data_IF_709111582181
#
_entry.id   IF_709111582181
#
_cell.length_a   1.000
_cell.length_b   1.000
_cell.length_c   1.000
_cell.angle_alpha   90.00
_cell.angle_beta   90.00
_cell.angle_gamma   90.00
#
_symmetry.space_group_name_H-M   'P 1'
#
loop_
_entity.id
_entity.type
_entity.pdbx_description
1 polymer ?
#
# COMPACT_ATOMS: atom_id res chain seq x y z
N UNK A 1 -5.26 -19.98 -1.51
CA UNK A 1 -5.78 -18.57 -2.06
C UNK A 1 -4.40 -17.86 -2.10
N UNK A 2 -3.83 -17.33 -3.24
CA UNK A 2 -2.55 -16.69 -2.58
C UNK A 2 -3.31 -15.41 -2.70
N UNK A 3 -2.76 -14.32 -1.74
CA UNK A 3 -2.64 -12.99 -0.92
C UNK A 3 -1.54 -12.44 -1.37
N UNK A 4 -1.50 -11.50 -1.95
CA UNK A 4 -0.35 -10.62 -2.37
C UNK A 4 -0.58 -9.19 -1.60
N UNK A 5 0.61 -8.86 -0.40
CA UNK A 5 0.37 -8.11 0.29
C UNK A 5 1.17 -6.98 0.02
N UNK A 6 0.64 -5.72 0.30
CA UNK A 6 1.58 -4.28 0.05
C UNK A 6 1.55 -3.85 1.79
N UNK A 7 2.87 -4.02 2.13
CA UNK A 7 3.13 -3.27 3.51
C UNK A 7 3.63 -1.50 2.96
N UNK A 8 3.01 -0.77 3.95
CA UNK A 8 3.39 0.93 3.49
C UNK A 8 4.59 0.94 5.18
N UNK A 9 5.48 1.27 5.47
CA UNK A 9 6.20 2.41 6.09
C UNK A 9 7.05 3.59 6.17
N UNK A 10 6.59 4.69 7.09
CA UNK A 10 6.73 5.62 6.94
C UNK A 10 8.09 5.30 7.76
N UNK A 11 9.48 5.87 7.14
CA UNK A 11 11.04 5.80 7.34
C UNK A 11 11.07 7.20 8.21
N UNK A 12 10.86 8.49 7.36
CA UNK A 12 10.68 9.82 7.80
C UNK A 12 9.46 10.33 7.92
N UNK A 13 9.77 11.78 8.25
CA UNK A 13 8.57 12.41 8.11
C UNK A 13 8.13 12.56 6.89
N UNK A 14 9.02 12.74 5.28
CA UNK A 14 8.81 13.11 4.19
C UNK A 14 9.21 11.98 2.83
N UNK A 15 9.16 10.64 3.78
CA UNK A 15 9.63 8.85 3.26
C UNK A 15 8.73 8.44 3.57
N UNK A 16 7.77 7.40 2.56
CA UNK A 16 7.44 6.13 2.48
C UNK A 16 7.76 5.28 1.96
N UNK A 17 8.20 4.38 2.60
CA UNK A 17 8.51 2.69 1.77
C UNK A 17 7.09 2.21 1.30
N UNK A 18 7.64 1.63 0.13
CA UNK A 18 6.38 0.27 0.10
C UNK A 18 7.10 -0.74 -0.23
N UNK A 19 6.70 -1.75 0.14
CA UNK A 19 7.25 -3.46 -0.49
C UNK A 19 5.38 -4.27 -0.57
N UNK A 20 6.12 -5.30 -1.75
CA UNK A 20 5.25 -6.31 -2.23
C UNK A 20 5.96 -7.62 -1.52
N UNK A 21 4.80 -8.44 -0.74
CA UNK A 21 5.46 -9.72 -0.11
C UNK A 21 4.76 -10.96 -1.23
N UNK A 22 5.58 -11.74 -1.22
CA UNK A 22 5.28 -12.97 -2.09
C UNK A 22 4.81 -12.13 -3.48
N UNK A 23 5.42 -11.59 -4.30
CA UNK A 23 5.15 -10.45 -5.49
C UNK A 23 5.03 -12.29 -6.97
N UNK A 24 3.70 -12.38 -7.14
CA UNK A 24 3.55 -13.39 -7.98
C UNK A 24 3.76 -12.75 -9.66
N UNK A 25 4.54 -13.34 -10.09
CA UNK A 25 5.09 -13.22 -11.56
C UNK A 25 4.01 -14.77 -12.25
N UNK A 26 3.16 -13.89 -13.41
CA UNK A 26 2.35 -14.87 -14.31
C UNK A 26 3.28 -14.47 -15.20
N UNK A 27 3.42 -15.68 -16.48
CA UNK A 27 3.58 -15.70 -17.74
C UNK A 27 3.00 -14.17 -18.49
N UNK A 28 1.83 -13.92 -18.01
CA UNK A 28 1.01 -12.48 -18.63
C UNK A 28 1.35 -11.07 -18.05
N UNK A 29 1.84 -11.50 -16.50
CA UNK A 29 2.09 -9.99 -15.49
C UNK A 29 3.71 -10.17 -14.96
N UNK A 30 4.10 -9.68 -15.58
CA UNK A 30 5.82 -9.93 -14.67
C UNK A 30 5.24 -8.47 -13.72
N UNK A 31 6.63 -8.96 -12.97
CA UNK A 31 6.60 -7.85 -11.71
C UNK A 31 7.52 -6.83 -11.91
N UNK A 32 7.14 -5.90 -12.44
CA UNK A 32 7.62 -4.43 -12.81
C UNK A 32 8.14 -3.95 -10.98
N UNK A 33 7.43 -3.58 -10.45
CA UNK A 33 7.95 -3.18 -9.07
C UNK A 33 7.33 -3.70 -7.82
N UNK A 34 8.13 -3.97 -7.23
CA UNK A 34 8.24 -4.82 -5.59
C UNK A 34 8.69 -3.91 -4.57
N UNK A 35 8.80 -3.08 -4.62
CA UNK A 35 9.47 -2.38 -3.51
C UNK A 35 9.75 -1.15 -3.94
N UNK A 36 10.00 -0.14 -3.23
CA UNK A 36 10.35 1.31 -3.55
C UNK A 36 10.24 2.55 -2.03
N UNK A 37 11.06 3.51 -2.58
CA UNK A 37 10.43 4.79 -1.28
C UNK A 37 9.25 5.99 -2.23
N UNK A 38 8.52 6.20 -1.57
CA UNK A 38 8.05 7.70 -2.20
C UNK A 38 8.45 8.79 -1.44
N UNK A 39 8.61 10.00 -1.77
CA UNK A 39 9.33 11.16 -1.17
C UNK A 39 8.18 12.55 -1.85
N UNK A 40 8.25 13.32 -0.45
CA UNK A 40 7.70 14.33 -1.06
C UNK A 40 5.94 14.12 -2.32
N UNK A 41 5.69 14.49 -3.36
CA UNK A 41 4.57 14.71 -4.09
C UNK A 41 4.27 13.37 -4.42
N UNK A 42 5.24 12.60 -4.92
CA UNK A 42 5.12 11.24 -5.66
C UNK A 42 3.92 10.07 -4.46
N UNK A 43 3.18 9.56 -5.34
CA UNK A 43 2.39 8.83 -5.20
C UNK A 43 1.88 7.22 -6.07
N UNK A 44 2.29 6.12 -4.75
CA UNK A 44 1.98 4.76 -5.61
C UNK A 44 0.13 4.58 -5.84
N UNK A 45 0.48 4.19 -7.18
CA UNK A 45 -1.26 4.03 -7.84
C UNK A 45 -1.36 2.69 -8.00
N UNK A 46 -2.52 2.29 -7.37
CA UNK A 46 -2.88 0.95 -7.82
C UNK A 46 -3.81 0.15 -8.27
N UNK A 47 -4.12 -0.65 -9.50
CA UNK A 47 -5.16 -0.92 -9.48
C UNK A 47 -5.38 -2.05 -10.01
N UNK A 48 -6.50 -2.68 -9.02
CA UNK A 48 -7.25 -4.14 -8.64
C UNK A 48 -7.54 -4.79 -9.98
N UNK A 49 -6.60 -5.91 -10.03
CA UNK A 49 -7.83 -7.09 -11.70
C UNK A 49 -8.03 -8.06 -10.82
N UNK A 50 -8.41 -7.98 -9.19
CA UNK A 50 -8.82 -9.47 -8.59
C UNK A 50 -10.50 -8.93 -8.44
N UNK A 51 -11.15 -10.21 -9.26
CA UNK A 51 -12.12 -10.38 -9.54
C UNK A 51 -13.52 -10.21 -8.27
N UNK A 52 -12.97 -10.91 -6.84
CA UNK A 52 -13.18 -10.96 -5.69
C UNK A 52 -12.97 -11.10 -4.90
N UNK A 53 -12.83 -10.91 -3.52
CA UNK A 53 -11.73 -10.61 -2.04
C UNK A 53 -10.67 -9.86 -2.54
N UNK A 54 -10.73 -8.55 -3.19
CA UNK A 54 -9.27 -8.12 -3.11
C UNK A 54 -10.07 -7.10 -1.76
N UNK A 55 -8.74 -6.55 -1.03
CA UNK A 55 -9.12 -5.77 0.32
C UNK A 55 -7.63 -5.05 0.54
N UNK A 56 -7.76 -4.36 1.23
CA UNK A 56 -6.83 -3.05 1.93
C UNK A 56 -7.85 -2.91 3.45
N UNK A 57 -6.63 -2.72 3.93
CA UNK A 57 -6.71 -3.01 5.60
C UNK A 57 -5.27 -2.11 5.96
N UNK A 58 -5.55 -1.40 7.27
CA UNK A 58 -4.42 -0.90 7.90
C UNK A 58 -4.26 -1.13 9.48
N UNK A 59 -3.11 -1.14 9.98
CA UNK A 59 -2.60 -1.30 11.28
C UNK A 59 -2.66 -2.47 11.28
N UNK A 60 -2.87 -3.91 10.71
CA UNK A 60 -2.90 -4.98 10.66
C UNK A 60 -4.22 -5.51 11.13
N UNK A 61 -5.32 -5.01 10.87
CA UNK A 61 -6.51 -5.05 11.70
C UNK A 61 -7.39 -5.77 10.19
N UNK A 62 -7.18 -6.67 10.10
CA UNK A 62 -8.04 -7.51 8.48
C UNK A 62 -9.38 -6.97 8.66
N UNK A 63 -10.24 -7.39 9.89
CA UNK A 63 -11.57 -6.97 10.29
C UNK A 63 -12.16 -5.68 9.82
N UNK A 64 -11.26 -4.48 9.55
CA UNK A 64 -11.53 -3.88 9.05
C UNK A 64 -10.92 -2.98 8.07
N UNK A 65 -11.53 -4.08 6.95
CA UNK A 65 -10.86 -4.02 5.67
C UNK A 65 -11.76 -2.80 4.72
N UNK A 66 -11.38 -2.14 3.33
CA UNK A 66 -12.01 -1.78 2.52
C UNK A 66 -11.79 -2.75 1.06
N UNK A 67 -13.28 -2.78 0.50
CA UNK A 67 -13.13 -3.81 -0.68
C UNK A 67 -12.46 -3.00 -1.66
N UNK A 68 -11.54 -3.64 -2.40
CA UNK A 68 -10.79 -3.45 -3.55
C UNK A 68 -10.13 -4.81 -4.95
N UNK A 69 -11.88 -5.08 -5.35
CA UNK A 69 -12.42 -5.46 -6.51
C UNK A 69 -11.34 -4.64 -7.57
N UNK A 70 -11.94 -5.69 -8.82
CA UNK A 70 -11.65 -5.28 -10.25
C UNK A 70 -12.35 -4.01 -10.30
N UNK A 71 -11.38 -2.72 -10.94
CA UNK A 71 -11.84 -1.22 -11.35
C UNK A 71 -11.65 -0.99 -10.40
N UNK A 72 -11.17 -1.17 -8.98
CA UNK A 72 -10.86 -0.26 -8.02
C UNK A 72 -9.16 0.55 -8.31
N UNK A 73 -9.33 1.38 -7.78
CA UNK A 73 -8.46 2.34 -8.03
C UNK A 73 -7.67 3.09 -6.44
N UNK A 74 -6.45 2.92 -6.43
CA UNK A 74 -5.86 2.70 -4.78
C UNK A 74 -4.73 3.85 -5.21
N UNK A 75 -4.82 5.30 -4.53
CA UNK A 75 -3.59 6.42 -4.41
C UNK A 75 -3.29 6.19 -3.47
N UNK A 76 -2.18 5.88 -3.04
CA UNK A 76 -1.02 6.02 -1.56
C UNK A 76 -0.07 7.15 -2.09
N UNK A 77 -0.20 7.73 -0.77
CA UNK A 77 1.09 8.93 -0.58
C UNK A 77 1.36 9.94 0.93
N UNK A 78 2.25 9.96 0.97
CA UNK A 78 2.67 11.20 1.69
C UNK A 78 1.13 12.15 2.49
N UNK A 79 0.94 11.68 3.71
CA UNK A 79 0.05 12.78 4.08
C UNK A 79 0.10 14.02 4.19
N UNK A 80 -0.14 15.19 3.78
CA UNK A 80 -0.12 16.30 4.11
C UNK A 80 -0.05 16.77 5.47
N UNK A 81 -1.26 16.39 6.45
CA UNK A 81 -1.04 16.66 7.65
C UNK A 81 -0.51 15.63 8.69
N UNK A 82 0.05 16.32 9.23
CA UNK A 82 1.04 15.31 10.55
C UNK A 82 1.09 15.11 11.96
N UNK A 83 0.44 14.16 11.96
CA UNK A 83 0.35 14.09 14.14
C UNK A 83 1.73 14.72 14.31
N UNK A 84 1.66 15.19 15.61
CA UNK A 84 2.90 15.47 16.39
C UNK A 84 2.45 14.92 17.41
N UNK A 85 3.74 14.29 18.23
CA UNK A 85 3.57 13.44 19.63
C UNK A 85 3.85 14.43 20.52
N UNK A 86 3.12 15.12 21.38
CA UNK A 86 3.43 15.94 22.36
C UNK A 86 4.12 14.79 23.62
N UNK A 87 5.64 14.95 24.25
CA UNK A 87 5.88 14.62 25.37
C UNK A 87 5.72 15.60 26.62
N UNK A 88 5.63 14.95 27.62
CA UNK A 88 5.29 15.69 28.89
C UNK A 88 6.91 16.54 29.32
N UNK A 89 6.49 17.63 29.69
CA UNK A 89 8.02 18.31 30.01
C UNK A 89 8.34 17.97 31.34
#
# INVERSE_FOLDING_TARGET
MWRVFLYLQLITDNQLMFAIREPFASKRTQTGIVAGILTGSSKLIIESFMPNYGLIFYDGIEADFIKFNAGCIATIGIAKEKVKLVLPG
#
